data_IF_845383879253
#
_entry.id   IF_845383879253
#
_cell.length_a   1.000
_cell.length_b   1.000
_cell.length_c   1.000
_cell.angle_alpha   90.00
_cell.angle_beta   90.00
_cell.angle_gamma   90.00
#
_symmetry.space_group_name_H-M   'P 1'
#
loop_
_entity.id
_entity.type
_entity.pdbx_description
1 polymer ?
#
# COMPACT_ATOMS: atom_id res chain seq x y z
N UNK A 1 17.40 -4.89 14.81
CA UNK A 1 16.08 -4.36 14.47
C UNK A 1 15.39 -3.58 13.72
N UNK A 2 15.08 -3.94 12.22
CA UNK A 2 14.36 -3.35 11.63
C UNK A 2 12.89 -2.63 12.29
N UNK A 3 12.37 -1.47 12.57
CA UNK A 3 11.27 -0.73 12.98
C UNK A 3 10.40 -0.63 11.52
N UNK A 4 9.65 -1.13 11.06
CA UNK A 4 9.07 -0.58 10.24
C UNK A 4 8.20 0.30 10.61
N UNK A 5 7.96 1.65 10.33
CA UNK A 5 6.44 2.40 11.11
C UNK A 5 5.68 2.64 9.33
N UNK A 6 4.45 2.02 9.72
CA UNK A 6 3.64 2.42 8.41
C UNK A 6 2.79 3.88 8.83
N UNK A 7 3.23 4.66 7.70
CA UNK A 7 2.43 5.94 8.12
C UNK A 7 1.16 5.59 7.13
N UNK A 8 0.48 5.48 7.64
CA UNK A 8 -1.48 5.83 6.92
C UNK A 8 -1.28 7.24 6.60
N UNK A 9 -1.45 7.88 6.12
CA UNK A 9 -1.97 9.48 5.80
C UNK A 9 -3.59 8.90 6.26
N UNK A 10 -3.94 9.65 6.87
CA UNK A 10 -5.01 10.08 6.90
C UNK A 10 -6.02 11.16 6.72
N UNK A 11 -6.74 11.00 5.60
CA UNK A 11 -7.52 11.96 4.99
C UNK A 11 -8.55 12.53 6.27
N UNK A 12 -8.22 13.74 6.48
CA UNK A 12 -8.43 14.41 7.87
C UNK A 12 -10.05 15.07 7.40
N UNK A 13 -11.14 14.15 7.13
CA UNK A 13 -12.74 14.92 6.96
C UNK A 13 -13.30 14.99 8.26
N UNK A 14 -13.58 16.30 8.83
CA UNK A 14 -14.34 17.03 10.21
C UNK A 14 -15.61 16.28 10.32
N UNK A 15 -15.58 14.88 11.09
CA UNK A 15 -16.97 14.79 11.31
C UNK A 15 -17.28 13.47 11.21
N UNK A 16 -16.79 12.40 11.62
CA UNK A 16 -17.30 11.28 11.16
C UNK A 16 -17.24 10.35 12.62
N UNK A 17 -18.61 9.28 12.59
CA UNK A 17 -18.85 8.03 13.68
C UNK A 17 -17.34 7.36 12.96
N UNK A 18 -16.77 6.36 13.26
CA UNK A 18 -15.51 5.51 13.21
C UNK A 18 -16.32 4.80 12.11
N UNK A 19 -16.64 5.25 10.64
CA UNK A 19 -16.93 3.96 9.46
C UNK A 19 -15.47 2.94 9.61
N UNK A 20 -15.69 1.85 10.00
CA UNK A 20 -14.75 1.10 10.06
C UNK A 20 -14.68 1.15 8.38
N UNK A 21 -12.85 1.16 8.04
CA UNK A 21 -12.47 1.44 6.59
C UNK A 21 -13.18 0.55 5.87
N UNK A 22 -13.75 0.41 4.69
CA UNK A 22 -13.99 -0.58 3.81
C UNK A 22 -12.84 -0.93 3.04
N UNK A 23 -11.69 -1.26 3.03
CA UNK A 23 -10.76 -1.69 2.95
C UNK A 23 -9.83 -1.79 3.91
N UNK A 24 -8.75 -2.91 4.08
CA UNK A 24 -7.90 -3.36 5.05
C UNK A 24 -6.53 -3.26 3.71
N UNK A 25 -4.98 -3.37 4.36
CA UNK A 25 -3.85 -3.56 3.85
C UNK A 25 -2.95 -3.62 4.96
N UNK A 26 -2.39 -4.93 4.32
CA UNK A 26 -0.93 -5.94 5.20
C UNK A 26 0.35 -6.01 3.66
N UNK A 27 0.86 -5.46 4.55
CA UNK A 27 3.00 -5.64 4.06
C UNK A 27 3.22 -6.66 5.00
N UNK A 28 3.88 -7.54 4.20
CA UNK A 28 4.83 -8.39 4.84
C UNK A 28 6.04 -8.31 3.90
N UNK A 29 7.67 -8.17 4.82
CA UNK A 29 8.81 -8.56 4.43
C UNK A 29 9.18 -9.99 4.49
N UNK A 30 9.64 -10.29 3.54
CA UNK A 30 10.38 -11.69 3.64
C UNK A 30 11.47 -11.79 3.91
N UNK A 31 12.54 -12.60 4.36
CA UNK A 31 14.06 -12.85 3.58
C UNK A 31 14.64 -12.33 4.91
N UNK A 32 15.76 -13.09 4.68
CA UNK A 32 17.47 -13.04 5.75
C UNK A 32 17.60 -11.45 5.46
N UNK A 33 18.18 -10.77 6.88
CA UNK A 33 19.33 -9.72 6.47
C UNK A 33 20.47 -10.04 5.94
N UNK A 34 20.33 -8.63 5.25
CA UNK A 34 21.38 -8.77 4.30
C UNK A 34 21.33 -9.52 2.74
N UNK A 35 20.02 -10.11 2.52
CA UNK A 35 19.59 -10.46 1.32
C UNK A 35 19.05 -9.69 0.65
N UNK A 36 17.92 -10.07 -0.22
CA UNK A 36 16.93 -9.51 -1.01
C UNK A 36 15.55 -9.96 -0.03
N UNK A 37 14.97 -8.65 0.24
CA UNK A 37 14.28 -8.61 0.96
C UNK A 37 12.50 -8.94 -0.37
N UNK A 38 11.98 -9.73 -0.27
CA UNK A 38 10.43 -9.76 -0.71
C UNK A 38 9.57 -9.01 0.10
N UNK A 39 8.61 -8.25 -0.73
CA UNK A 39 7.67 -7.59 -0.18
C UNK A 39 6.58 -7.74 -0.78
N UNK A 40 5.02 -8.34 0.13
CA UNK A 40 4.31 -8.29 -0.54
C UNK A 40 2.97 -8.07 0.10
N UNK A 41 2.23 -6.59 -0.90
CA UNK A 41 1.07 -6.35 -0.38
C UNK A 41 -0.37 -6.92 -0.36
N UNK A 42 -0.70 -7.28 0.42
CA UNK A 42 -2.29 -7.29 -0.07
C UNK A 42 -3.09 -6.50 0.38
N UNK A 43 -4.26 -6.49 -0.12
CA UNK A 43 -5.56 -5.31 -0.04
C UNK A 43 -6.74 -6.19 0.18
N UNK A 44 -7.48 -5.65 1.09
CA UNK A 44 -8.75 -6.85 1.27
C UNK A 44 -9.72 -5.93 1.48
N UNK A 45 -11.34 -6.08 0.95
CA UNK A 45 -12.22 -5.49 1.16
C UNK A 45 -12.90 -6.28 2.58
N UNK A 46 -12.94 -5.05 3.40
CA UNK A 46 -13.48 -5.51 4.94
C UNK A 46 -15.21 -5.47 4.74
N UNK A 47 -15.81 -4.67 3.78
CA UNK A 47 -17.04 -4.56 3.44
C UNK A 47 -17.67 -5.78 3.14
N UNK A 48 -19.42 -6.05 3.43
CA UNK A 48 -20.12 -6.87 3.12
C UNK A 48 -20.50 -6.88 1.62
N UNK A 49 -19.84 -5.37 0.79
CA UNK A 49 -20.65 -5.58 -0.50
C UNK A 49 -19.14 -5.54 -1.56
N UNK A 50 -19.22 -5.84 -2.87
CA UNK A 50 -18.63 -5.77 -3.98
C UNK A 50 -17.85 -3.79 -3.69
N UNK A 51 -16.32 -4.21 -3.65
CA UNK A 51 -16.06 -2.88 -4.05
C UNK A 51 -15.53 -3.05 -5.43
N UNK A 52 -15.27 -1.59 -6.29
CA UNK A 52 -14.97 -1.49 -7.25
C UNK A 52 -13.70 -0.02 -7.10
N UNK A 53 -12.24 -0.61 -7.29
CA UNK A 53 -11.61 0.36 -7.79
C UNK A 53 -10.77 0.51 -8.66
N UNK A 54 -10.91 2.10 -9.01
CA UNK A 54 -10.24 2.48 -10.21
C UNK A 54 -8.91 2.96 -9.78
N UNK A 55 -8.11 2.26 -10.36
CA UNK A 55 -6.67 2.31 -10.18
C UNK A 55 -5.56 2.93 -11.39
N UNK A 56 -4.93 3.93 -10.86
CA UNK A 56 -4.53 4.80 -12.04
C UNK A 56 -2.92 4.51 -11.82
N UNK A 57 -2.56 4.20 -13.22
CA UNK A 57 -1.27 4.18 -13.60
C UNK A 57 -0.54 2.38 -13.15
N UNK A 58 0.13 1.71 -14.32
CA UNK A 58 0.89 0.79 -13.97
C UNK A 58 2.14 0.75 -13.88
N UNK A 59 2.79 0.22 -12.62
CA UNK A 59 1.86 -0.39 -11.41
C UNK A 59 1.36 0.38 -10.84
N UNK A 60 -0.14 0.39 -9.72
CA UNK A 60 -0.68 1.56 -9.66
C UNK A 60 -0.32 1.29 -7.91
N UNK A 61 0.55 0.94 -7.56
CA UNK A 61 1.53 0.80 -6.25
C UNK A 61 2.80 0.96 -6.06
N UNK A 62 3.44 2.09 -5.19
CA UNK A 62 4.64 1.94 -4.72
C UNK A 62 5.38 1.25 -3.21
N UNK A 63 6.47 0.75 -3.27
CA UNK A 63 7.65 0.38 -1.91
C UNK A 63 8.09 1.56 -1.66
N UNK A 64 7.75 2.50 -0.59
CA UNK A 64 8.74 3.02 0.36
C UNK A 64 9.73 2.57 1.52
N UNK A 65 11.16 2.00 1.32
CA UNK A 65 11.82 1.78 2.04
C UNK A 65 12.54 2.84 2.74
N UNK A 66 12.35 3.14 4.07
CA UNK A 66 12.59 4.26 4.88
C UNK A 66 13.80 3.75 5.77
N UNK A 67 14.92 4.65 6.39
CA UNK A 67 15.68 4.23 7.53
C UNK A 67 14.93 4.70 8.63
N UNK A 68 14.97 4.41 10.00
CA UNK A 68 14.22 4.93 11.12
C UNK A 68 14.14 6.48 11.38
N UNK A 69 15.12 7.01 10.89
CA UNK A 69 15.60 8.67 10.72
C UNK A 69 14.62 8.85 9.89
N UNK A 70 13.99 8.41 8.99
CA UNK A 70 12.69 8.81 8.09
C UNK A 70 13.00 8.78 6.87
N UNK A 71 14.87 8.59 6.46
CA UNK A 71 15.85 8.83 5.12
C UNK A 71 15.29 7.62 4.29
N UNK A 72 15.00 8.05 2.91
CA UNK A 72 14.24 6.80 1.90
C UNK A 72 15.20 6.05 1.59
N UNK A 73 16.07 4.59 1.52
CA UNK A 73 16.87 4.09 1.32
C UNK A 73 16.65 3.48 -0.31
N UNK A 74 15.17 3.19 -0.39
CA UNK A 74 14.77 2.34 -1.22
C UNK A 74 13.51 2.74 -1.94
N UNK A 75 13.17 2.83 -3.77
CA UNK A 75 11.75 3.05 -3.51
C UNK A 75 11.65 2.17 -5.02
N UNK A 76 10.38 1.42 -5.06
CA UNK A 76 10.62 0.46 -6.08
C UNK A 76 10.02 0.58 -7.13
N UNK A 77 9.35 1.84 -7.59
CA UNK A 77 8.89 2.99 -8.81
C UNK A 77 10.17 3.47 -9.31
N UNK A 78 11.35 3.70 -8.55
CA UNK A 78 11.96 4.23 -9.11
C UNK A 78 12.70 3.78 -10.04
N UNK A 79 12.80 4.89 -11.61
CA UNK A 79 13.32 4.78 -12.77
C UNK A 79 12.63 3.72 -13.47
N UNK A 80 10.89 3.15 -13.34
CA UNK A 80 10.03 2.90 -13.90
C UNK A 80 9.22 3.68 -15.00
N UNK A 81 8.79 3.50 -16.14
CA UNK A 81 8.04 3.67 -16.72
C UNK A 81 6.42 3.35 -16.13
N UNK A 82 5.83 4.52 -15.59
CA UNK A 82 4.34 4.34 -15.29
C UNK A 82 3.66 4.64 -16.50
N UNK A 83 3.04 3.43 -16.86
CA UNK A 83 1.96 3.77 -18.08
C UNK A 83 0.69 4.67 -17.17
N UNK A 84 0.36 5.44 -18.03
CA UNK A 84 -1.06 6.10 -17.60
C UNK A 84 -2.71 5.52 -17.51
N UNK A 85 -2.62 4.37 -17.36
CA UNK A 85 -3.96 3.47 -17.71
C UNK A 85 -4.42 3.59 -16.56
N UNK A 86 -6.46 3.35 -17.03
CA UNK A 86 -7.27 3.16 -15.74
C UNK A 86 -7.27 1.85 -15.20
N UNK A 87 -7.20 1.23 -14.79
CA UNK A 87 -6.78 -0.55 -14.07
C UNK A 87 -8.51 -0.14 -13.41
N UNK A 88 -9.55 -1.19 -14.17
CA UNK A 88 -10.71 -1.67 -12.75
C UNK A 88 -10.44 -3.17 -11.91
N UNK A 89 -10.37 -2.79 -10.64
CA UNK A 89 -10.60 -4.12 -10.28
C UNK A 89 -11.61 -4.37 -9.00
N UNK A 90 -12.42 -5.40 -9.55
CA UNK A 90 -13.08 -5.87 -8.35
C UNK A 90 -12.98 -6.79 -7.17
N UNK A 91 -13.20 -6.42 -5.97
CA UNK A 91 -12.99 -7.25 -4.86
C UNK A 91 -14.27 -7.46 -4.17
N UNK A 92 -14.89 -8.74 -4.09
CA UNK A 92 -15.55 -9.08 -3.32
C UNK A 92 -15.41 -9.30 -2.35
N UNK A 93 -16.48 -9.45 -1.06
CA UNK A 93 -15.99 -9.54 0.33
C UNK A 93 -15.39 -10.63 0.94
#
# INVERSE_FOLDING_TARGET
MLLLALVVGSAVGVGAMEEKPALSARVEAMGPVGRTIRLKLWIKNESERRLTLMLGGRPAYNFLVKRPDGALVWEWQRGKIIQQILERRSLEP
#
